data_IF_217197348240
#
_entry.id   IF_217197348240
#
_cell.length_a   1.000
_cell.length_b   1.000
_cell.length_c   1.000
_cell.angle_alpha   90.00
_cell.angle_beta   90.00
_cell.angle_gamma   90.00
#
_symmetry.space_group_name_H-M   'P 1'
#
loop_
_entity.id
_entity.type
_entity.pdbx_description
1 polymer ?
#
# COMPACT_ATOMS: atom_id res chain seq x y z
N UNK A 1 7.66 24.84 -8.36
CA UNK A 1 7.41 24.76 -6.87
C UNK A 1 5.72 24.60 -6.79
N UNK A 2 5.21 24.09 -6.18
CA UNK A 2 3.38 24.10 -5.34
C UNK A 2 3.18 24.71 -4.27
N UNK A 3 2.24 25.78 -4.21
CA UNK A 3 1.86 26.89 -3.17
C UNK A 3 0.24 26.89 -3.04
N UNK A 4 0.88 26.31 -1.32
CA UNK A 4 -0.46 26.64 -0.31
C UNK A 4 -1.13 26.51 0.74
N UNK A 5 -1.98 27.52 0.90
CA UNK A 5 -2.06 28.22 2.07
C UNK A 5 -0.60 29.86 2.23
N UNK A 6 -0.35 29.86 0.66
CA UNK A 6 1.01 30.88 0.80
C UNK A 6 2.16 30.12 1.50
N UNK A 7 2.38 29.01 1.59
CA UNK A 7 3.81 27.93 1.77
C UNK A 7 3.64 27.43 0.31
N UNK A 8 4.94 27.30 -0.10
CA UNK A 8 5.60 27.03 -1.46
C UNK A 8 6.24 25.50 -0.75
N UNK A 9 5.88 24.61 -1.44
CA UNK A 9 6.47 22.97 -1.79
C UNK A 9 7.70 22.15 -2.64
N UNK A 10 8.17 21.79 -2.89
CA UNK A 10 8.90 21.41 -3.76
C UNK A 10 8.34 20.02 -4.24
N UNK A 11 8.83 19.89 -5.30
CA UNK A 11 8.08 18.55 -6.24
C UNK A 11 8.11 17.15 -5.66
N UNK A 12 7.30 16.51 -4.99
CA UNK A 12 6.93 15.23 -4.45
C UNK A 12 6.57 15.51 -3.22
N UNK A 13 7.06 16.52 -2.25
CA UNK A 13 6.76 17.15 -1.23
C UNK A 13 5.42 16.85 -0.78
N UNK A 14 5.03 16.06 0.18
CA UNK A 14 3.88 15.85 1.12
C UNK A 14 3.25 17.06 2.53
N UNK A 15 2.19 17.22 2.42
CA UNK A 15 1.94 17.63 3.60
C UNK A 15 0.36 17.48 4.09
N UNK A 16 0.35 17.70 5.39
CA UNK A 16 -1.07 17.52 6.09
C UNK A 16 -1.86 18.65 5.90
N UNK A 17 -3.46 18.68 5.58
CA UNK A 17 -3.97 19.49 5.84
C UNK A 17 -4.96 19.21 7.12
N UNK A 18 -4.44 19.61 8.53
CA UNK A 18 -4.95 18.79 9.52
C UNK A 18 -5.35 17.46 9.44
N UNK A 19 -6.40 17.11 9.99
CA UNK A 19 -7.10 15.04 10.19
C UNK A 19 -7.12 15.00 8.19
N UNK A 20 -7.63 16.16 7.53
CA UNK A 20 -8.98 16.09 6.48
C UNK A 20 -8.02 15.27 5.64
N UNK A 21 -6.88 16.26 5.09
CA UNK A 21 -6.32 16.25 4.13
C UNK A 21 -4.78 15.66 4.28
N UNK A 22 -3.95 14.73 3.49
CA UNK A 22 -3.12 14.82 2.31
C UNK A 22 -2.45 14.82 1.45
N UNK A 23 -2.01 15.94 1.26
CA UNK A 23 -1.42 16.78 -0.21
C UNK A 23 -0.16 16.31 -0.69
N UNK A 24 0.43 16.41 -2.04
CA UNK A 24 1.36 15.97 -2.45
C UNK A 24 1.76 17.06 -3.73
N UNK A 25 2.32 17.99 -3.89
CA UNK A 25 2.93 18.15 -4.88
C UNK A 25 3.64 17.26 -6.44
N UNK A 26 2.98 17.41 -6.91
CA UNK A 26 2.92 16.00 -8.31
C UNK A 26 3.80 16.98 -9.46
N UNK A 27 3.37 18.08 -9.83
CA UNK A 27 4.30 18.79 -11.08
C UNK A 27 4.43 20.15 -10.29
N UNK A 28 5.47 20.22 -9.81
CA UNK A 28 6.02 21.47 -9.29
C UNK A 28 5.97 22.49 -10.58
N UNK A 29 6.65 22.15 -11.96
CA UNK A 29 6.73 23.29 -12.94
C UNK A 29 5.08 23.93 -13.68
N UNK A 30 4.00 23.04 -13.12
CA UNK A 30 2.91 23.48 -13.42
C UNK A 30 1.84 23.82 -11.92
N UNK A 31 2.75 23.71 -11.01
CA UNK A 31 2.28 24.18 -10.10
C UNK A 31 0.85 23.42 -8.99
N UNK A 32 0.85 21.83 -9.59
CA UNK A 32 -0.14 20.99 -9.59
C UNK A 32 0.17 19.98 -8.88
N UNK A 33 -0.84 20.29 -7.51
CA UNK A 33 -0.54 19.53 -6.19
C UNK A 33 -1.87 18.50 -6.50
N UNK A 34 -2.08 17.63 -5.76
CA UNK A 34 -2.99 16.58 -5.24
C UNK A 34 -3.35 16.41 -3.83
N UNK A 35 -4.38 16.44 -3.40
CA UNK A 35 -4.99 16.26 -1.98
C UNK A 35 -5.24 14.96 -2.09
N UNK A 36 -5.61 14.54 -0.91
CA UNK A 36 -6.50 13.20 -0.97
C UNK A 36 -7.45 13.08 0.49
N UNK A 37 -8.37 12.52 1.01
CA UNK A 37 -8.43 11.79 2.35
C UNK A 37 -7.72 11.37 2.87
N UNK A 38 -7.12 11.96 4.30
CA UNK A 38 -6.07 11.55 5.04
C UNK A 38 -6.55 9.93 5.61
N UNK A 39 -7.54 9.70 5.90
CA UNK A 39 -8.19 8.88 6.95
C UNK A 39 -9.57 8.18 5.86
N UNK A 40 -9.46 7.00 6.03
CA UNK A 40 -10.17 5.85 4.99
C UNK A 40 -11.92 6.18 5.27
N UNK A 41 -13.10 6.23 4.52
CA UNK A 41 -14.03 7.21 4.92
C UNK A 41 -14.88 5.30 5.16
N UNK A 42 -15.86 5.46 5.81
CA UNK A 42 -16.32 4.10 6.37
C UNK A 42 -17.60 3.93 6.03
N UNK A 43 -18.48 3.55 5.20
CA UNK A 43 -20.20 3.97 5.01
C UNK A 43 -20.92 3.30 5.22
N UNK A 44 -20.41 1.93 5.03
CA UNK A 44 -21.10 0.72 5.31
C UNK A 44 -20.46 -0.25 6.54
N UNK A 45 -20.13 0.76 7.77
CA UNK A 45 -19.87 -0.44 9.23
C UNK A 45 -20.70 -1.14 9.24
N UNK A 46 -21.30 -2.32 9.68
CA UNK A 46 -22.31 -3.37 10.39
C UNK A 46 -22.08 -2.67 11.82
N UNK A 47 -23.17 -3.48 12.21
CA UNK A 47 -23.67 -3.13 13.21
C UNK A 47 -22.22 -3.80 14.80
N UNK A 48 -22.00 -4.93 14.28
CA UNK A 48 -20.83 -5.51 15.03
C UNK A 48 -19.69 -5.13 15.52
N UNK A 49 -19.53 -3.81 14.35
CA UNK A 49 -17.83 -3.05 14.61
C UNK A 49 -18.16 -2.03 15.34
N UNK A 50 -17.05 -1.71 15.80
CA UNK A 50 -16.40 -0.51 16.74
C UNK A 50 -15.66 0.44 16.32
N UNK A 51 -15.88 1.55 16.33
CA UNK A 51 -14.53 2.41 15.52
C UNK A 51 -13.37 2.88 16.59
N UNK A 52 -12.31 2.05 16.37
CA UNK A 52 -11.19 2.28 17.31
C UNK A 52 -10.38 3.40 16.40
N UNK A 53 -9.28 4.03 17.17
CA UNK A 53 -8.31 4.70 16.85
C UNK A 53 -7.37 3.95 15.66
N UNK A 54 -7.10 4.30 15.23
CA UNK A 54 -6.03 4.06 13.58
C UNK A 54 -4.70 3.66 14.48
N UNK A 55 -4.14 2.51 14.49
CA UNK A 55 -2.43 2.34 14.90
C UNK A 55 -1.64 2.96 14.57
N UNK A 56 -1.60 3.46 12.97
CA UNK A 56 -0.85 4.47 12.46
C UNK A 56 -0.97 5.57 12.40
N UNK A 57 -2.22 5.99 12.72
CA UNK A 57 -2.75 7.56 12.95
C UNK A 57 -3.47 7.88 14.03
N UNK A 58 -3.30 7.55 15.41
CA UNK A 58 -4.86 6.94 16.23
C UNK A 58 -5.19 8.69 16.77
N UNK A 59 -4.37 10.35 15.97
CA UNK A 59 -5.05 10.68 16.20
C UNK A 59 -5.37 12.04 15.21
N UNK A 60 -5.92 10.92 14.19
CA UNK A 60 -6.33 12.07 13.17
C UNK A 60 -7.55 11.19 12.41
N UNK A 61 -6.66 9.33 12.90
CA UNK A 61 -7.98 8.52 11.88
C UNK A 61 -8.28 6.69 12.94
N UNK A 62 -9.87 6.71 12.46
CA UNK A 62 -10.47 6.06 12.90
C UNK A 62 -10.64 4.52 12.27
N UNK A 63 -10.14 3.21 12.47
CA UNK A 63 -10.72 2.43 11.76
C UNK A 63 -11.79 1.24 12.40
N UNK A 64 -12.71 0.98 11.57
CA UNK A 64 -13.66 -0.60 12.47
C UNK A 64 -13.02 -1.63 12.73
N UNK A 65 -13.05 -1.93 14.24
CA UNK A 65 -12.42 -3.35 14.62
C UNK A 65 -14.18 -4.18 15.01
N UNK A 66 -14.07 -4.74 14.15
CA UNK A 66 -14.91 -6.08 14.26
C UNK A 66 -15.02 -6.79 15.19
N UNK A 67 -15.72 -7.25 16.18
CA UNK A 67 -15.50 -8.53 16.68
C UNK A 67 -16.08 -10.06 15.56
N UNK A 68 -15.10 -10.70 15.67
CA UNK A 68 -15.48 -11.94 15.27
C UNK A 68 -16.63 -12.51 16.09
N UNK A 69 -17.61 -12.93 15.93
CA UNK A 69 -18.37 -13.90 16.50
C UNK A 69 -17.60 -15.09 16.42
N UNK A 70 -17.59 -16.19 17.14
CA UNK A 70 -16.86 -17.02 17.02
C UNK A 70 -17.94 -17.89 16.57
N UNK A 71 -18.02 -18.03 15.13
CA UNK A 71 -18.57 -19.08 14.45
C UNK A 71 -18.87 -20.20 14.89
N UNK A 72 -19.51 -20.76 16.20
CA UNK A 72 -20.32 -22.10 16.82
C UNK A 72 -21.37 -22.35 15.67
N UNK A 73 -21.48 -21.79 14.77
CA UNK A 73 -22.69 -22.14 13.82
C UNK A 73 -21.95 -23.67 13.10
N UNK A 74 -22.19 -24.54 13.43
CA UNK A 74 -21.86 -25.43 12.85
C UNK A 74 -22.60 -25.37 11.09
N UNK A 75 -21.64 -25.61 10.00
CA UNK A 75 -22.26 -25.67 8.79
C UNK A 75 -23.58 -26.59 8.15
N UNK A 76 -24.56 -25.39 8.49
CA UNK A 76 -26.07 -26.54 8.06
C UNK A 76 -25.43 -26.59 6.42
N UNK A 77 -26.07 -27.99 6.19
CA UNK A 77 -25.91 -28.11 4.57
C UNK A 77 -26.80 -27.62 4.19
N UNK A 78 -27.06 -26.30 3.79
CA UNK A 78 -27.99 -25.82 3.31
C UNK A 78 -27.27 -24.93 1.96
N UNK A 79 -28.34 -25.32 0.62
CA UNK A 79 -28.02 -25.62 -1.04
C UNK A 79 -27.66 -24.01 -1.41
N UNK A 80 -26.17 -23.72 -1.14
CA UNK A 80 -25.64 -22.54 -2.25
C UNK A 80 -26.00 -23.04 -3.65
N UNK A 81 -27.03 -21.78 -4.15
CA UNK A 81 -27.00 -21.80 -5.64
C UNK A 81 -26.31 -20.67 -5.69
N UNK A 82 -25.09 -20.62 -6.52
CA UNK A 82 -24.64 -19.05 -7.28
C UNK A 82 -25.23 -18.77 -8.01
N UNK A 83 -25.23 -17.47 -8.21
CA UNK A 83 -25.68 -16.97 -8.76
C UNK A 83 -25.25 -16.57 -10.09
N UNK A 84 -25.35 -16.70 -11.23
CA UNK A 84 -25.80 -17.46 -12.72
C UNK A 84 -24.78 -16.39 -13.01
N UNK A 85 -23.41 -15.98 -13.39
CA UNK A 85 -23.03 -14.86 -14.50
C UNK A 85 -23.16 -14.71 -15.44
N UNK A 86 -24.03 -13.37 -15.65
CA UNK A 86 -24.47 -12.93 -16.50
C UNK A 86 -23.23 -12.66 -17.68
N UNK A 87 -22.92 -13.07 -19.24
CA UNK A 87 -22.03 -12.87 -19.69
C UNK A 87 -22.13 -11.24 -20.50
N UNK A 88 -21.90 -10.47 -19.85
CA UNK A 88 -21.16 -9.14 -20.36
C UNK A 88 -20.08 -9.44 -21.37
N UNK A 89 -20.25 -9.18 -22.68
CA UNK A 89 -19.57 -8.85 -23.49
C UNK A 89 -18.70 -7.62 -23.09
N UNK A 90 -16.91 -7.91 -23.62
CA UNK A 90 -16.19 -6.65 -23.33
C UNK A 90 -15.55 -6.86 -24.95
N UNK A 91 -15.65 -6.07 -25.28
CA UNK A 91 -15.33 -5.67 -26.75
C UNK A 91 -14.08 -4.59 -26.11
N UNK A 92 -12.77 -4.73 -25.92
CA UNK A 92 -11.81 -4.23 -25.69
C UNK A 92 -10.63 -4.54 -26.02
N UNK A 93 -9.88 -4.52 -26.73
CA UNK A 93 -8.70 -4.85 -26.95
C UNK A 93 -7.48 -3.68 -26.40
N UNK A 94 -7.07 -4.80 -25.22
CA UNK A 94 -6.03 -3.45 -24.63
C UNK A 94 -4.46 -4.37 -25.19
N UNK A 95 -3.59 -3.32 -25.73
CA UNK A 95 -2.02 -4.02 -26.03
C UNK A 95 -1.79 -4.85 -24.98
N UNK A 96 -0.70 -5.50 -25.37
CA UNK A 96 0.01 -7.01 -24.19
C UNK A 96 1.24 -5.73 -23.78
N UNK A 97 1.05 -5.68 -21.89
CA UNK A 97 2.26 -5.21 -21.54
C UNK A 97 3.39 -5.86 -21.87
N UNK A 98 4.25 -5.51 -22.44
CA UNK A 98 5.74 -5.71 -22.83
C UNK A 98 6.50 -5.87 -21.75
N UNK A 99 6.88 -6.96 -21.41
CA UNK A 99 8.18 -7.22 -20.39
C UNK A 99 9.35 -5.96 -20.32
N UNK A 100 9.05 -5.05 -19.31
CA UNK A 100 10.34 -4.01 -19.08
C UNK A 100 11.30 -4.64 -18.34
N UNK A 101 12.40 -4.83 -18.90
CA UNK A 101 13.36 -5.29 -17.86
C UNK A 101 14.01 -4.76 -16.47
N UNK A 102 13.77 -5.20 -15.48
CA UNK A 102 14.06 -5.07 -14.11
C UNK A 102 15.21 -4.49 -14.05
N UNK A 103 16.04 -3.55 -13.47
CA UNK A 103 17.51 -3.26 -13.75
C UNK A 103 17.85 -3.83 -12.37
N UNK A 104 18.55 -4.76 -12.67
CA UNK A 104 19.38 -5.15 -11.40
C UNK A 104 20.09 -4.42 -10.53
N UNK A 105 20.27 -5.39 -9.16
CA UNK A 105 20.76 -4.24 -8.20
C UNK A 105 22.64 -4.10 -8.06
N UNK A 106 23.15 -2.91 -8.32
CA UNK A 106 24.20 -2.68 -8.26
C UNK A 106 24.63 -2.32 -7.06
N UNK A 107 26.10 -2.86 -6.14
CA UNK A 107 26.32 -1.94 -5.46
C UNK A 107 27.99 -1.18 -5.64
N UNK A 108 28.03 -0.19 -4.81
CA UNK A 108 29.36 1.10 -5.09
C UNK A 108 30.21 0.24 -3.97
N UNK A 109 31.83 0.13 -4.38
CA UNK A 109 32.41 -0.23 -3.29
C UNK A 109 33.51 1.11 -3.14
N UNK A 110 34.14 1.39 -1.51
CA UNK A 110 34.63 2.40 -1.42
C UNK A 110 35.84 3.06 -2.37
N UNK A 111 36.34 1.83 -3.25
CA UNK A 111 37.40 1.86 -4.09
C UNK A 111 37.03 2.96 -5.82
N UNK A 112 35.60 3.11 -5.64
CA UNK A 112 35.04 4.02 -6.96
C UNK A 112 34.09 2.54 -7.78
N UNK A 113 34.35 1.53 -7.57
CA UNK A 113 34.45 0.33 -8.49
C UNK A 113 32.67 -0.17 -7.97
N UNK A 114 32.17 -0.25 -9.64
CA UNK A 114 30.54 -0.79 -9.55
C UNK A 114 30.34 -2.58 -9.91
N UNK A 115 30.12 -3.25 -8.45
CA UNK A 115 29.66 -5.00 -8.42
C UNK A 115 28.64 -4.95 -8.65
N UNK A 116 27.91 -5.37 -9.69
CA UNK A 116 26.44 -6.14 -10.14
C UNK A 116 26.49 -7.92 -9.01
N UNK A 117 25.53 -7.37 -8.04
CA UNK A 117 25.22 -8.81 -7.53
C UNK A 117 23.99 -9.28 -7.83
N UNK A 118 24.37 -10.45 -8.91
CA UNK A 118 24.02 -11.26 -9.14
C UNK A 118 23.24 -12.45 -8.05
N UNK A 119 21.98 -12.78 -7.77
CA UNK A 119 21.65 -13.95 -6.59
C UNK A 119 22.11 -14.66 -7.01
N UNK A 120 22.59 -15.91 -6.51
CA UNK A 120 22.96 -17.49 -7.12
C UNK A 120 22.27 -18.28 -5.87
N UNK A 121 21.31 -18.86 -6.37
CA UNK A 121 20.12 -19.83 -5.52
C UNK A 121 21.01 -20.94 -5.40
N UNK A 122 21.24 -21.07 -4.12
CA UNK A 122 21.41 -22.02 -3.41
C UNK A 122 22.89 -22.38 -2.34
N UNK A 123 23.54 -21.46 -1.73
CA UNK A 123 24.32 -21.85 -0.79
C UNK A 123 23.76 -22.05 0.86
N UNK A 124 24.05 -23.15 1.37
CA UNK A 124 23.64 -23.13 2.72
C UNK A 124 24.09 -22.25 3.34
N UNK A 125 23.67 -21.39 4.28
CA UNK A 125 23.90 -20.75 5.80
C UNK A 125 24.95 -21.38 6.73
N UNK A 126 26.41 -20.76 6.70
CA UNK A 126 26.69 -21.43 7.65
C UNK A 126 26.16 -21.46 9.07
N UNK A 127 26.13 -21.53 9.69
CA UNK A 127 26.07 -21.31 11.23
C UNK A 127 27.12 -20.56 12.30
N UNK A 128 26.74 -19.49 12.37
CA UNK A 128 27.18 -18.29 13.47
C UNK A 128 28.29 -19.27 14.77
N UNK A 129 29.17 -18.71 14.83
CA UNK A 129 30.25 -18.98 15.88
C UNK A 129 29.66 -19.23 17.08
N UNK A 130 29.71 -19.84 18.05
CA UNK A 130 28.89 -19.94 19.64
C UNK A 130 29.60 -19.02 20.86
N UNK A 131 29.58 -17.75 21.70
CA UNK A 131 30.34 -17.13 21.89
C UNK A 131 30.69 -18.63 23.35
N UNK A 132 31.66 -18.87 23.66
CA UNK A 132 32.54 -19.33 24.68
C UNK A 132 32.58 -18.69 25.91
N UNK A 133 32.67 -19.14 27.08
CA UNK A 133 32.49 -18.41 28.31
C UNK A 133 33.84 -18.34 29.02
#
# INVERSE_FOLDING_TARGET
>A
MCVYNGVAYRQGQQWYDGCDLVCRCEDAMKGFYRCQQRCKSYSNTPSYCTLVPDPKDPQCCTVPQCQLIPDNATPTPGIFTPPVPVFGSFTGSAPNPTPQPTPSPTMRLPNGEIVTITPQPGLPTQPAPTPQP
#
